data_IF_092543331822
#
_entry.id   IF_092543331822
#
_cell.length_a   1.000
_cell.length_b   1.000
_cell.length_c   1.000
_cell.angle_alpha   90.00
_cell.angle_beta   90.00
_cell.angle_gamma   90.00
#
_symmetry.space_group_name_H-M   'P 1'
#
loop_
_entity.id
_entity.type
_entity.pdbx_description
1 polymer ?
#
# COMPACT_ATOMS: atom_id res chain seq x y z
N UNK A 1 10.90 -3.60 -0.87
CA UNK A 1 10.11 -3.47 0.16
C UNK A 1 8.45 -2.85 0.15
N UNK A 2 7.46 -3.37 0.10
CA UNK A 2 6.50 -2.75 -0.26
C UNK A 2 6.21 -1.75 1.39
N UNK A 3 6.09 -0.27 1.04
CA UNK A 3 5.73 0.83 2.01
C UNK A 3 4.28 0.47 2.40
N UNK A 4 3.63 0.81 3.46
CA UNK A 4 2.25 0.89 4.06
C UNK A 4 2.31 2.06 4.33
N UNK A 5 1.27 2.64 4.18
CA UNK A 5 0.88 4.11 4.38
C UNK A 5 -1.09 4.21 5.63
N UNK A 6 -1.09 5.15 6.62
CA UNK A 6 -1.91 5.04 7.33
C UNK A 6 -2.35 6.14 7.34
N UNK A 7 -3.50 6.47 7.49
CA UNK A 7 -4.64 7.93 7.46
C UNK A 7 -4.77 8.15 9.05
N UNK A 8 -4.75 9.47 9.14
CA UNK A 8 -4.61 9.41 11.03
C UNK A 8 -5.42 11.22 10.89
N UNK A 9 -6.83 11.51 11.92
CA UNK A 9 -7.28 12.66 12.08
C UNK A 9 -6.18 13.64 12.62
N UNK A 10 -6.01 14.57 12.42
CA UNK A 10 -5.53 15.84 13.24
C UNK A 10 -6.71 16.44 14.04
N UNK A 11 -6.23 16.21 15.09
CA UNK A 11 -7.19 17.12 16.13
C UNK A 11 -6.46 17.67 16.98
N UNK A 12 -7.38 19.04 17.60
CA UNK A 12 -7.13 19.75 18.63
C UNK A 12 -8.27 19.64 19.99
N UNK A 13 -7.78 19.06 21.04
CA UNK A 13 -8.42 18.93 22.52
C UNK A 13 -8.21 20.67 22.52
N UNK A 14 -10.14 20.95 22.95
CA UNK A 14 -10.22 22.16 23.14
C UNK A 14 -11.24 22.16 24.42
N UNK A 15 -10.39 21.28 25.67
CA UNK A 15 -11.18 20.97 26.79
C UNK A 15 -12.81 20.24 26.65
N UNK A 16 -13.65 21.49 26.14
CA UNK A 16 -14.99 20.83 25.82
C UNK A 16 -15.48 19.99 24.37
N UNK A 17 -14.48 19.96 23.71
CA UNK A 17 -14.61 18.94 22.18
C UNK A 17 -12.99 18.93 21.85
N UNK A 18 -13.09 17.68 20.65
CA UNK A 18 -12.07 17.60 20.15
C UNK A 18 -12.15 17.64 18.47
N UNK A 19 -11.78 18.83 17.93
CA UNK A 19 -12.30 19.38 16.59
C UNK A 19 -10.83 18.22 15.85
N UNK A 20 -11.57 18.12 14.52
CA UNK A 20 -10.78 17.42 13.69
C UNK A 20 -10.39 18.58 12.88
N UNK A 21 -9.07 19.04 12.16
CA UNK A 21 -8.54 20.07 11.92
C UNK A 21 -7.79 19.89 10.79
N UNK A 22 -8.10 18.46 10.50
CA UNK A 22 -7.45 17.63 9.18
C UNK A 22 -7.55 16.42 9.03
N UNK A 23 -6.34 16.04 8.21
CA UNK A 23 -5.77 14.48 7.90
C UNK A 23 -4.32 14.41 7.55
N UNK A 24 -3.67 13.07 7.78
CA UNK A 24 -2.00 13.34 7.96
C UNK A 24 -2.20 12.09 7.70
N UNK A 25 -0.76 11.67 6.86
CA UNK A 25 -0.78 10.32 5.65
C UNK A 25 0.51 10.02 6.69
N UNK A 26 0.88 8.96 7.35
CA UNK A 26 2.11 8.25 8.00
C UNK A 26 2.48 7.27 7.38
N UNK A 27 3.75 7.21 7.03
CA UNK A 27 4.77 5.69 6.59
C UNK A 27 4.37 5.10 7.84
N UNK A 28 4.00 3.99 7.78
CA UNK A 28 4.24 2.92 8.84
C UNK A 28 4.98 1.88 8.72
N UNK A 29 6.05 1.86 7.87
CA UNK A 29 6.56 0.39 6.93
C UNK A 29 7.81 0.42 8.22
N UNK A 30 8.00 1.05 9.07
CA UNK A 30 8.52 1.14 10.32
C UNK A 30 8.02 1.14 11.19
N UNK A 31 7.05 0.35 11.89
CA UNK A 31 6.17 0.68 12.70
C UNK A 31 7.10 1.21 14.17
N UNK A 32 7.72 1.24 14.89
CA UNK A 32 8.59 2.47 15.52
C UNK A 32 9.29 3.51 15.11
N UNK A 33 9.16 3.39 14.05
CA UNK A 33 9.80 4.94 13.15
C UNK A 33 8.65 5.53 11.82
N UNK A 34 7.27 5.78 13.47
CA UNK A 34 6.33 6.54 11.84
C UNK A 34 7.34 7.82 11.25
N UNK A 35 6.69 7.93 10.11
CA UNK A 35 7.20 9.38 9.22
C UNK A 35 5.81 9.92 8.76
N UNK A 36 5.52 11.08 9.23
CA UNK A 36 4.31 12.02 8.22
C UNK A 36 4.83 12.22 7.21
N UNK A 37 4.30 12.01 5.93
CA UNK A 37 4.37 12.47 4.69
C UNK A 37 3.60 13.35 4.11
N UNK A 38 2.45 13.88 4.64
CA UNK A 38 1.62 14.70 3.87
C UNK A 38 0.64 14.82 5.11
N UNK A 39 -0.28 16.20 4.89
CA UNK A 39 -1.28 16.84 5.35
C UNK A 39 -2.19 17.48 4.30
N UNK A 40 -3.86 16.76 4.87
CA UNK A 40 -4.96 17.08 3.70
C UNK A 40 -6.28 18.08 4.58
N UNK A 41 -7.03 18.89 4.08
CA UNK A 41 -7.87 18.83 5.00
C UNK A 41 -9.19 17.69 4.61
N UNK A 42 -9.23 17.04 4.07
CA UNK A 42 -10.11 16.02 4.07
C UNK A 42 -9.69 15.05 4.05
N UNK A 43 -10.27 13.99 4.43
CA UNK A 43 -10.35 12.25 4.41
C UNK A 43 -9.96 11.81 2.97
N UNK A 44 -10.97 12.09 1.89
CA UNK A 44 -10.89 11.35 0.87
C UNK A 44 -9.73 11.80 -0.16
N UNK A 45 -9.03 13.22 0.25
CA UNK A 45 -7.47 13.46 -0.21
C UNK A 45 -6.45 12.75 0.83
N UNK A 46 -6.38 12.72 1.60
CA UNK A 46 -5.42 11.88 2.36
C UNK A 46 -5.70 10.44 2.25
N UNK A 47 -6.61 9.78 2.09
CA UNK A 47 -6.92 8.55 1.20
C UNK A 47 -6.49 8.13 -0.17
N UNK A 48 -6.42 9.04 -1.03
CA UNK A 48 -5.93 9.09 -2.34
C UNK A 48 -4.72 9.55 -2.16
N UNK A 49 -3.70 10.27 -1.49
CA UNK A 49 -2.72 9.94 -1.05
C UNK A 49 -1.58 9.01 -0.72
N UNK A 50 -2.72 8.14 0.15
CA UNK A 50 -1.83 7.44 0.77
C UNK A 50 -1.56 6.07 -0.32
N UNK A 51 -2.55 5.98 -1.41
CA UNK A 51 -2.54 4.81 -1.85
C UNK A 51 -1.67 5.48 -3.04
N UNK A 52 -1.40 6.62 -3.41
CA UNK A 52 -0.41 7.00 -4.61
C UNK A 52 0.53 6.87 -3.80
N UNK A 53 1.35 6.85 -2.80
CA UNK A 53 2.31 6.35 -2.06
C UNK A 53 2.97 4.74 -1.79
N UNK A 54 1.80 4.03 -1.48
CA UNK A 54 2.13 2.71 -1.38
C UNK A 54 2.10 2.40 -3.03
N UNK A 55 1.75 2.84 -3.95
CA UNK A 55 1.64 2.20 -5.34
C UNK A 55 2.78 3.05 -6.21
N UNK A 56 3.14 3.67 -6.10
CA UNK A 56 4.49 4.27 -6.11
C UNK A 56 6.17 3.71 -5.69
N UNK A 57 5.71 3.16 -4.30
CA UNK A 57 6.52 2.25 -3.39
C UNK A 57 6.38 0.86 -3.88
N UNK A 58 5.64 0.30 -4.62
CA UNK A 58 5.96 -1.10 -4.64
C UNK A 58 5.80 -1.25 -6.27
N UNK A 59 6.13 -0.22 -7.08
CA UNK A 59 6.85 -0.01 -8.14
C UNK A 59 8.48 0.16 -8.35
N UNK A 60 8.82 -0.63 -7.69
CA UNK A 60 10.46 -0.60 -7.51
C UNK A 60 10.73 -0.84 -9.34
N UNK A 61 11.92 -0.24 -9.54
CA UNK A 61 11.97 0.04 -10.94
C UNK A 61 13.01 -1.57 -11.54
N UNK A 62 12.95 -2.62 -10.99
CA UNK A 62 13.69 -3.54 -10.81
C UNK A 62 13.23 -4.57 -11.05
N UNK A 63 11.96 -4.66 -11.24
CA UNK A 63 10.88 -5.77 -12.03
C UNK A 63 11.39 -6.13 -13.27
N UNK A 64 12.30 -6.62 -13.87
CA UNK A 64 12.23 -6.94 -14.98
C UNK A 64 11.02 -7.70 -14.99
N UNK A 65 10.27 -7.85 -16.27
CA UNK A 65 8.67 -8.41 -16.13
C UNK A 65 9.48 -9.83 -16.29
N UNK A 66 8.90 -10.47 -15.32
CA UNK A 66 9.29 -12.15 -15.63
C UNK A 66 8.03 -12.64 -16.89
N UNK A 67 8.74 -12.16 -17.65
CA UNK A 67 7.15 -12.76 -18.38
C UNK A 67 7.61 -14.07 -18.57
N UNK A 68 7.75 -14.66 -18.34
CA UNK A 68 7.98 -16.15 -18.56
C UNK A 68 6.85 -16.78 -16.86
N UNK A 69 5.99 -16.07 -17.13
CA UNK A 69 4.70 -16.93 -16.94
C UNK A 69 4.54 -18.07 -17.59
N UNK A 70 5.54 -19.02 -17.72
CA UNK A 70 5.30 -20.14 -18.22
C UNK A 70 4.09 -21.09 -17.13
N UNK A 71 2.90 -20.94 -18.06
CA UNK A 71 1.94 -22.18 -17.79
C UNK A 71 2.16 -23.39 -18.41
N UNK A 72 2.90 -23.73 -17.62
CA UNK A 72 2.84 -25.40 -17.83
C UNK A 72 1.38 -25.77 -17.96
N UNK A 73 0.36 -25.60 -18.45
CA UNK A 73 -0.88 -26.27 -18.65
C UNK A 73 -0.67 -27.33 -18.88
N UNK A 74 0.08 -28.13 -17.49
CA UNK A 74 -0.11 -29.52 -17.23
C UNK A 74 -0.99 -30.31 -18.68
N UNK A 75 0.08 -30.71 -19.62
CA UNK A 75 -0.37 -32.42 -20.90
C UNK A 75 -1.45 -33.10 -20.82
N UNK A 76 -2.88 -32.56 -20.59
CA UNK A 76 -3.71 -34.28 -19.67
C UNK A 76 -3.23 -35.52 -20.42
N UNK A 77 -2.71 -35.73 -21.11
CA UNK A 77 -1.84 -36.96 -21.78
C UNK A 77 -0.78 -37.91 -21.16
N UNK A 78 -0.30 -37.66 -19.90
CA UNK A 78 0.51 -38.35 -19.13
C UNK A 78 -0.06 -39.47 -18.48
N UNK A 79 -0.49 -40.62 -19.51
CA UNK A 79 -1.62 -41.44 -19.19
C UNK A 79 -1.61 -43.03 -20.15
N UNK A 80 -0.05 -43.13 -19.44
CA UNK A 80 0.32 -44.73 -19.65
C UNK A 80 -0.07 -45.23 -20.98
N UNK A 81 1.53 -45.42 -22.11
CA UNK A 81 2.10 -46.72 -22.32
C UNK A 81 2.74 -47.18 -21.78
N UNK A 82 2.65 -48.39 -21.56
CA UNK A 82 3.20 -49.80 -21.39
C UNK A 82 2.57 -50.82 -20.56
N UNK A 83 2.32 -52.24 -21.30
CA UNK A 83 2.73 -53.47 -20.48
C UNK A 83 1.72 -54.06 -21.82
#
# INVERSE_FOLDING_TARGET
MTRTARVEPVSEDKGDAIIVSGWRVVDVTEPDAPQEISRHDTEPQAIEAARRFEAETAHEPGSAPDDTQDYDASDPNAGKDVS
#
